data_IF_377279593443
#
_entry.id   IF_377279593443
#
_cell.length_a   1.000
_cell.length_b   1.000
_cell.length_c   1.000
_cell.angle_alpha   90.00
_cell.angle_beta   90.00
_cell.angle_gamma   90.00
#
_symmetry.space_group_name_H-M   'P 1'
#
loop_
_entity.id
_entity.type
_entity.pdbx_description
1 polymer ?
#
# COMPACT_ATOMS: atom_id res chain seq x y z
N UNK A 1 15.45 -35.42 12.64
CA UNK A 1 15.80 -33.80 12.23
C UNK A 1 13.85 -33.45 12.19
N UNK A 2 13.81 -31.70 12.68
CA UNK A 2 12.68 -31.33 12.59
C UNK A 2 12.43 -30.62 11.34
N UNK A 3 11.36 -30.56 10.74
CA UNK A 3 10.60 -29.89 9.26
C UNK A 3 11.23 -28.17 9.32
N UNK A 4 11.94 -27.59 8.87
CA UNK A 4 12.11 -26.67 8.67
C UNK A 4 10.59 -25.77 8.60
N UNK A 5 10.39 -24.29 9.88
CA UNK A 5 9.55 -23.65 9.99
C UNK A 5 8.93 -23.07 8.54
N UNK A 6 7.42 -23.21 8.77
CA UNK A 6 7.17 -22.17 7.46
C UNK A 6 7.40 -21.04 7.19
N UNK A 7 7.53 -20.64 6.06
CA UNK A 7 7.68 -18.73 5.53
C UNK A 7 6.39 -18.33 5.02
N UNK A 8 6.22 -17.14 5.84
CA UNK A 8 4.75 -16.54 5.03
C UNK A 8 6.15 -14.84 4.51
N UNK A 9 5.36 -14.55 3.56
CA UNK A 9 6.19 -13.55 3.06
C UNK A 9 4.55 -12.09 2.59
N UNK A 10 5.15 -11.42 3.69
CA UNK A 10 4.17 -9.79 3.55
C UNK A 10 4.54 -8.58 3.39
N UNK A 11 3.43 -8.13 2.27
CA UNK A 11 4.17 -7.15 1.53
C UNK A 11 3.61 -6.12 1.90
N UNK A 12 3.83 -4.43 2.28
CA UNK A 12 3.49 -3.29 3.07
C UNK A 12 2.84 -2.50 1.70
N UNK A 13 1.99 -1.77 2.10
CA UNK A 13 1.18 -0.72 1.29
C UNK A 13 1.58 0.03 1.06
N UNK A 14 0.70 1.28 0.89
CA UNK A 14 1.08 2.91 0.49
C UNK A 14 1.35 3.32 2.21
N UNK A 15 2.68 4.05 2.21
CA UNK A 15 2.89 4.81 3.49
C UNK A 15 4.28 4.61 3.95
N UNK A 16 4.87 3.52 3.35
CA UNK A 16 6.12 3.30 3.67
C UNK A 16 6.87 3.47 2.42
N UNK A 17 6.76 3.84 1.58
CA UNK A 17 7.51 5.11 0.59
C UNK A 17 8.49 5.93 1.20
N UNK A 18 9.81 5.88 0.74
CA UNK A 18 10.78 6.86 0.88
C UNK A 18 11.73 7.27 -0.28
N UNK A 19 11.72 8.38 -0.05
CA UNK A 19 13.33 8.62 -1.17
C UNK A 19 14.73 7.88 -0.94
N UNK A 20 15.17 7.78 -1.92
CA UNK A 20 16.35 6.50 -2.22
C UNK A 20 15.89 5.05 -1.21
N UNK A 21 14.54 4.35 -1.39
CA UNK A 21 14.20 3.17 -1.28
C UNK A 21 15.19 2.05 -2.31
N UNK A 22 15.30 2.53 -3.40
CA UNK A 22 15.48 1.45 -4.49
C UNK A 22 16.98 1.55 -4.25
N UNK A 23 17.93 2.23 -3.48
CA UNK A 23 19.19 2.96 -3.65
C UNK A 23 20.19 1.47 -3.80
N UNK A 24 19.46 0.48 -2.47
CA UNK A 24 20.31 -0.98 -2.28
C UNK A 24 20.13 -2.20 -3.06
N UNK A 25 18.90 -2.11 -4.34
CA UNK A 25 18.83 -3.09 -5.22
C UNK A 25 18.47 -2.57 -6.32
N UNK A 26 18.76 -1.41 -7.01
CA UNK A 26 18.35 -1.10 -8.29
C UNK A 26 19.66 -1.35 -9.03
N UNK A 27 20.60 -2.28 -8.52
CA UNK A 27 21.49 -2.64 -9.36
C UNK A 27 21.66 -4.01 -9.56
N UNK A 28 20.65 -4.91 -8.92
CA UNK A 28 20.55 -6.32 -8.82
C UNK A 28 19.57 -6.74 -10.32
N UNK A 29 20.68 -7.68 -11.62
CA UNK A 29 19.95 -8.25 -12.85
C UNK A 29 18.82 -8.02 -13.07
N UNK A 30 18.24 -8.36 -12.42
CA UNK A 30 16.46 -8.70 -12.51
C UNK A 30 15.80 -7.73 -12.11
N UNK A 31 16.29 -6.64 -11.48
CA UNK A 31 15.63 -5.16 -10.66
C UNK A 31 15.60 -4.80 -11.87
N UNK A 32 16.94 -4.17 -12.79
CA UNK A 32 16.97 -3.78 -13.90
C UNK A 32 15.86 -4.14 -15.05
N UNK A 33 15.56 -5.27 -14.96
CA UNK A 33 15.02 -5.93 -16.53
C UNK A 33 13.25 -5.41 -15.83
N UNK A 34 12.94 -5.13 -14.24
CA UNK A 34 11.57 -5.04 -14.10
C UNK A 34 11.43 -3.02 -14.39
N UNK A 35 12.81 -2.64 -13.83
CA UNK A 35 12.94 -0.64 -14.35
C UNK A 35 12.41 -0.61 -15.74
N UNK A 36 13.39 -1.64 -16.37
CA UNK A 36 13.36 -1.00 -17.76
C UNK A 36 11.91 -1.31 -18.39
N UNK A 37 10.79 -2.56 -18.01
CA UNK A 37 9.60 -2.49 -18.07
C UNK A 37 8.60 -1.66 -17.55
N UNK A 38 9.03 -1.45 -16.54
CA UNK A 38 8.51 -0.41 -15.68
C UNK A 38 8.48 1.18 -16.74
N UNK A 39 9.79 1.42 -16.95
CA UNK A 39 9.71 2.70 -18.01
C UNK A 39 8.60 2.89 -19.06
N UNK A 40 9.02 1.55 -19.65
CA UNK A 40 7.73 1.07 -20.92
C UNK A 40 6.47 1.30 -20.33
N UNK A 41 5.97 0.52 -19.37
CA UNK A 41 4.45 0.51 -19.27
C UNK A 41 3.78 2.25 -18.69
N UNK A 42 5.06 3.06 -17.60
CA UNK A 42 4.50 3.99 -17.20
C UNK A 42 4.66 4.96 -17.85
N UNK A 43 5.79 5.03 -19.11
CA UNK A 43 6.14 5.85 -19.90
C UNK A 43 6.74 6.95 -19.26
N UNK A 44 7.43 6.70 -17.81
CA UNK A 44 8.22 7.88 -17.01
C UNK A 44 8.93 6.80 -16.52
N UNK A 45 10.22 7.52 -16.13
CA UNK A 45 11.17 7.24 -14.94
C UNK A 45 10.49 6.41 -13.53
N UNK A 46 10.26 5.32 -13.17
CA UNK A 46 9.63 5.77 -11.62
C UNK A 46 11.06 5.57 -10.58
N UNK A 47 12.42 5.07 -11.34
CA UNK A 47 13.77 5.05 -10.42
C UNK A 47 13.91 6.41 -9.91
N UNK A 48 14.31 7.59 -11.03
CA UNK A 48 14.44 8.50 -10.82
C UNK A 48 13.35 9.23 -9.55
N UNK A 49 12.22 8.61 -9.44
CA UNK A 49 11.20 9.49 -8.75
C UNK A 49 11.83 8.71 -7.46
N UNK A 50 11.80 7.22 -6.98
CA UNK A 50 12.28 6.85 -6.22
C UNK A 50 13.70 7.11 -5.40
N UNK A 51 14.44 7.53 -6.21
CA UNK A 51 15.98 7.90 -5.79
C UNK A 51 15.96 9.41 -5.78
N UNK A 52 15.28 10.06 -5.93
CA UNK A 52 15.71 11.79 -6.23
C UNK A 52 14.29 12.76 -5.67
N UNK A 53 13.35 11.98 -5.60
CA UNK A 53 12.00 12.82 -5.19
C UNK A 53 11.58 13.40 -5.91
N UNK A 54 10.75 14.73 -5.72
CA UNK A 54 10.62 14.75 -3.87
C UNK A 54 9.74 14.14 -3.49
N UNK A 55 9.24 14.25 -2.12
CA UNK A 55 8.55 13.38 -1.34
C UNK A 55 7.57 13.18 -1.60
N UNK A 56 7.12 14.57 -1.61
CA UNK A 56 5.28 15.11 -2.11
C UNK A 56 5.10 14.30 -3.70
N UNK A 57 5.94 13.99 -4.54
CA UNK A 57 5.54 13.64 -5.79
C UNK A 57 5.70 12.21 -5.39
N UNK A 58 6.70 11.56 -4.85
CA UNK A 58 6.37 9.91 -4.58
C UNK A 58 5.24 9.83 -3.26
N UNK A 59 4.29 10.50 -2.87
CA UNK A 59 3.43 10.29 -2.10
C UNK A 59 2.33 10.26 -2.82
N UNK A 60 2.00 10.88 -4.03
CA UNK A 60 0.87 10.87 -4.54
C UNK A 60 0.61 9.60 -5.12
N UNK A 61 -0.63 9.40 -4.92
CA UNK A 61 -0.96 7.94 -5.41
C UNK A 61 -0.92 6.79 -6.21
N UNK A 62 -0.88 8.09 -7.60
CA UNK A 62 -0.91 7.36 -9.10
C UNK A 62 0.89 7.32 -8.94
N UNK A 63 1.68 8.16 -8.64
CA UNK A 63 2.93 7.10 -7.83
C UNK A 63 3.76 6.50 -7.45
N UNK A 64 3.20 6.95 -5.87
CA UNK A 64 3.15 5.65 -4.82
C UNK A 64 3.15 4.24 -5.32
N UNK A 65 2.02 4.14 -5.61
CA UNK A 65 1.55 2.85 -6.00
C UNK A 65 2.25 1.72 -7.21
N UNK A 66 2.73 2.00 -7.64
CA UNK A 66 3.69 1.91 -9.46
C UNK A 66 5.01 1.56 -8.33
N UNK A 67 5.31 2.50 -7.53
CA UNK A 67 6.98 2.80 -6.94
C UNK A 67 6.68 1.60 -5.56
N UNK A 68 5.59 1.56 -4.98
CA UNK A 68 5.70 0.26 -4.24
C UNK A 68 5.48 -0.70 -4.54
N UNK A 69 5.18 -0.61 -5.65
CA UNK A 69 4.94 -2.03 -6.30
C UNK A 69 6.08 -2.64 -7.19
N UNK A 70 7.01 -1.78 -7.65
CA UNK A 70 8.57 -2.37 -8.36
C UNK A 70 9.22 -2.39 -7.15
N UNK A 71 9.36 -2.07 -5.81
CA UNK A 71 10.06 -1.76 -5.01
C UNK A 71 10.51 -3.20 -3.92
N UNK A 72 8.40 -3.74 -4.21
CA UNK A 72 8.11 -4.81 -3.47
C UNK A 72 8.75 -5.73 -4.17
N UNK A 73 8.87 -5.72 -5.58
CA UNK A 73 9.60 -7.33 -6.19
C UNK A 73 11.28 -6.97 -6.26
N UNK A 74 11.38 -5.99 -6.27
CA UNK A 74 12.85 -5.78 -5.98
C UNK A 74 13.65 -6.24 -4.86
N UNK A 75 12.71 -6.20 -3.65
CA UNK A 75 12.89 -6.56 -1.92
C UNK A 75 12.82 -8.22 -2.70
N UNK A 76 11.90 -8.84 -3.13
CA UNK A 76 11.85 -10.08 -3.42
C UNK A 76 12.90 -10.91 -4.09
N UNK A 77 13.77 -9.74 -5.11
CA UNK A 77 15.14 -10.54 -5.55
C UNK A 77 15.75 -10.42 -5.02
N UNK A 78 16.20 -9.40 -3.59
CA UNK A 78 16.97 -9.44 -2.92
C UNK A 78 17.10 -10.53 -2.13
N UNK A 79 15.57 -10.62 -1.36
CA UNK A 79 15.67 -11.87 -0.46
C UNK A 79 16.33 -12.69 -1.39
N UNK A 80 15.65 -13.22 -2.41
CA UNK A 80 16.40 -14.56 -3.22
C UNK A 80 17.49 -14.15 -3.15
N UNK A 81 18.17 -13.32 -3.74
CA UNK A 81 19.62 -13.72 -3.42
C UNK A 81 20.54 -13.41 -2.24
N UNK A 82 19.86 -13.07 -0.96
CA UNK A 82 20.59 -13.39 0.32
C UNK A 82 20.32 -14.72 0.80
N UNK A 83 18.92 -15.21 0.59
CA UNK A 83 18.21 -16.18 1.32
C UNK A 83 17.03 -17.08 0.10
N UNK A 84 17.85 -17.55 -0.96
CA UNK A 84 16.78 -18.35 -1.71
C UNK A 84 15.47 -19.19 -0.92
N UNK A 85 15.79 -19.88 -0.01
CA UNK A 85 15.04 -20.80 0.48
C UNK A 85 14.19 -19.96 0.99
N UNK A 86 14.34 -18.65 1.57
CA UNK A 86 13.15 -18.08 2.01
C UNK A 86 12.24 -17.60 1.23
N UNK A 87 12.42 -17.34 -0.11
CA UNK A 87 11.68 -17.08 -1.19
C UNK A 87 10.77 -18.56 -1.70
N UNK A 88 11.58 -19.31 -2.03
CA UNK A 88 11.11 -21.11 -1.93
C UNK A 88 10.11 -21.57 -1.97
N UNK A 89 10.63 -21.68 -0.55
CA UNK A 89 9.49 -22.17 0.26
C UNK A 89 8.48 -21.44 1.40
N UNK A 90 8.25 -20.16 0.54
CA UNK A 90 7.02 -19.27 0.85
C UNK A 90 5.69 -20.24 0.73
N UNK A 91 5.10 -20.66 2.08
CA UNK A 91 3.73 -21.21 1.97
C UNK A 91 3.11 -20.00 1.45
N UNK A 92 2.76 -19.25 1.95
CA UNK A 92 1.93 -17.89 2.06
C UNK A 92 2.42 -16.83 1.99
N UNK A 93 1.76 -15.64 1.02
CA UNK A 93 2.26 -14.50 0.32
C UNK A 93 0.89 -13.82 0.85
N UNK A 94 1.15 -12.40 1.62
CA UNK A 94 0.03 -11.72 1.81
C UNK A 94 0.18 -10.37 1.72
N UNK A 95 -0.60 -8.66 1.24
CA UNK A 95 -0.14 -7.79 1.35
C UNK A 95 -1.60 -7.01 1.63
N UNK A 96 -0.97 -5.81 2.74
CA UNK A 96 -1.57 -4.85 3.30
C UNK A 96 -2.11 -3.68 1.85
N UNK A 97 -3.85 -3.56 1.21
CA UNK A 97 -3.96 -2.35 0.12
C UNK A 97 -2.80 -2.94 -0.70
N UNK A 98 -2.36 -1.91 -1.37
CA UNK A 98 -1.70 -1.85 -2.79
C UNK A 98 -0.56 -3.45 -2.48
N UNK A 99 -0.36 -3.56 -1.53
CA UNK A 99 1.02 -4.78 -1.35
C UNK A 99 0.40 -6.47 -1.96
N UNK A 100 -1.16 -6.47 -1.51
CA UNK A 100 -1.50 -7.51 -2.17
C UNK A 100 -1.40 -7.74 -3.64
N UNK A 101 -1.36 -6.29 -4.27
CA UNK A 101 -1.02 -6.80 -5.59
C UNK A 101 0.42 -7.10 -6.07
N UNK A 102 1.69 -6.76 -5.37
CA UNK A 102 2.75 -7.61 -5.12
C UNK A 102 2.62 -8.82 -4.37
N UNK A 103 2.20 -9.32 -3.46
CA UNK A 103 1.84 -10.72 -3.02
C UNK A 103 1.45 -11.41 -4.47
N UNK A 104 0.27 -10.99 -5.22
CA UNK A 104 -0.78 -12.14 -6.15
C UNK A 104 0.32 -12.00 -7.09
N UNK A 105 1.60 -10.70 -8.04
CA UNK A 105 2.30 -11.23 -8.52
C UNK A 105 3.72 -12.43 -8.27
N UNK A 106 3.82 -12.26 -6.80
CA UNK A 106 5.06 -13.54 -6.19
C UNK A 106 4.50 -14.43 -6.07
N UNK A 107 2.84 -14.69 -5.64
CA UNK A 107 2.12 -16.18 -5.79
C UNK A 107 2.47 -16.37 -7.38
N UNK A 108 2.31 -16.11 -8.93
CA UNK A 108 2.29 -16.18 -10.09
C UNK A 108 0.93 -15.80 -10.19
N UNK A 109 -0.09 -15.35 -9.55
CA UNK A 109 -1.16 -14.56 -10.23
C UNK A 109 -1.49 -14.24 -11.30
N UNK A 110 -0.23 -13.34 -11.65
CA UNK A 110 -0.20 -12.57 -13.22
C UNK A 110 1.15 -12.49 -13.22
N UNK A 111 1.73 -11.72 -13.94
CA UNK A 111 2.95 -11.40 -14.94
C UNK A 111 3.32 -10.08 -14.29
N UNK A 112 4.56 -9.97 -13.98
CA UNK A 112 5.35 -8.26 -13.28
C UNK A 112 4.49 -7.43 -14.41
N UNK A 113 4.54 -7.71 -15.52
CA UNK A 113 3.75 -6.57 -16.44
C UNK A 113 2.44 -6.00 -16.41
N UNK A 114 1.60 -7.41 -15.67
CA UNK A 114 0.88 -7.05 -15.84
C UNK A 114 -0.02 -6.48 -14.51
N UNK A 115 0.69 -6.73 -13.65
CA UNK A 115 0.59 -6.63 -12.16
C UNK A 115 0.92 -4.77 -12.15
N UNK A 116 1.59 -4.28 -12.91
CA UNK A 116 2.37 -3.01 -13.07
C UNK A 116 0.88 -2.06 -13.38
N UNK A 117 0.10 -2.80 -15.11
CA UNK A 117 -0.77 -1.90 -15.58
C UNK A 117 -1.65 -1.92 -14.89
N UNK A 118 -2.18 -2.90 -14.02
CA UNK A 118 -3.17 -3.03 -12.65
C UNK A 118 -2.77 -1.60 -11.67
N UNK A 119 -1.76 -1.99 -11.36
CA UNK A 119 -1.30 -0.89 -10.27
C UNK A 119 -1.46 0.37 -10.72
N UNK A 120 -0.96 0.59 -12.01
CA UNK A 120 -0.74 1.88 -12.56
C UNK A 120 -2.39 2.45 -12.62
N UNK A 121 -3.41 1.58 -13.14
CA UNK A 121 -4.57 1.69 -13.50
C UNK A 121 -5.58 2.19 -12.24
N UNK A 122 -5.11 1.68 -10.75
CA UNK A 122 -5.85 1.41 -9.28
C UNK A 122 -5.07 2.95 -8.83
N UNK A 123 -3.93 3.41 -9.15
CA UNK A 123 -3.15 4.52 -8.55
C UNK A 123 -3.90 5.43 -9.31
N UNK A 124 -4.22 5.90 -10.93
CA UNK A 124 -4.88 6.89 -11.62
C UNK A 124 -6.23 6.75 -11.33
N UNK A 125 -6.96 5.90 -10.87
CA UNK A 125 -8.39 6.10 -10.37
C UNK A 125 -8.55 6.39 -9.26
N UNK A 126 -7.82 6.09 -8.16
CA UNK A 126 -7.54 6.24 -6.95
C UNK A 126 -7.28 8.15 -7.00
N UNK A 127 -6.65 8.35 -7.23
CA UNK A 127 -6.00 9.52 -7.47
C UNK A 127 -7.14 10.62 -7.97
N UNK A 128 -8.26 10.25 -9.19
CA UNK A 128 -9.16 10.71 -9.90
C UNK A 128 -9.88 11.07 -9.01
N UNK A 129 -10.92 9.49 -8.50
CA UNK A 129 -11.63 9.66 -7.37
C UNK A 129 -11.19 10.54 -6.06
N UNK A 130 -9.94 10.95 -5.75
CA UNK A 130 -10.12 11.66 -4.33
C UNK A 130 -9.68 13.11 -4.41
N UNK A 131 -9.88 13.20 -6.07
CA UNK A 131 -10.28 14.85 -6.49
C UNK A 131 -11.84 15.61 -6.63
N UNK A 132 -12.67 14.12 -6.65
CA UNK A 132 -14.12 14.62 -6.43
C UNK A 132 -14.27 15.09 -5.00
N UNK A 133 -13.73 15.06 -4.11
CA UNK A 133 -14.24 15.87 -2.84
C UNK A 133 -13.17 15.86 -1.56
N UNK A 134 -13.39 16.62 -0.58
CA UNK A 134 -12.07 16.19 0.22
C UNK A 134 -12.74 15.29 1.18
N UNK A 135 -11.73 14.21 1.35
CA UNK A 135 -11.55 13.21 2.27
C UNK A 135 -10.26 13.37 3.25
N UNK A 136 -10.06 12.50 4.38
CA UNK A 136 -9.48 12.13 5.21
C UNK A 136 -9.17 11.11 5.75
N UNK A 137 -8.31 10.34 6.23
CA UNK A 137 -7.88 9.14 6.70
C UNK A 137 -7.66 9.37 8.42
N UNK A 138 -7.50 8.73 9.16
CA UNK A 138 -7.26 8.70 10.43
C UNK A 138 -7.40 7.80 11.24
N UNK A 139 -6.10 7.02 11.98
CA UNK A 139 -5.55 6.25 12.33
C UNK A 139 -6.29 6.62 14.02
N UNK A 140 -6.70 4.89 14.32
CA UNK A 140 -8.00 4.81 15.42
C UNK A 140 -7.17 3.95 16.38
N UNK A 141 -6.46 4.23 17.54
CA UNK A 141 -5.81 3.42 18.38
C UNK A 141 -6.37 3.07 20.12
N UNK A 142 -6.50 1.81 20.63
CA UNK A 142 -7.23 2.10 21.86
C UNK A 142 -8.79 1.78 21.89
N UNK A 143 -9.74 1.99 21.01
CA UNK A 143 -10.68 1.49 21.29
C UNK A 143 -11.58 0.40 20.16
N UNK A 144 -12.17 -0.16 20.65
CA UNK A 144 -12.66 -1.30 20.11
C UNK A 144 -13.66 -1.11 19.04
N UNK A 145 -13.69 -2.54 18.16
CA UNK A 145 -14.38 -2.06 17.02
C UNK A 145 -15.68 -1.55 17.16
N UNK A 146 -16.63 -2.36 18.03
CA UNK A 146 -18.13 -2.33 18.78
C UNK A 146 -17.71 -1.46 19.17
N UNK A 147 -17.31 -0.43 19.58
CA UNK A 147 -17.33 0.97 20.34
C UNK A 147 -17.18 1.84 18.56
N UNK A 148 -16.26 1.83 17.98
CA UNK A 148 -15.70 2.63 16.72
C UNK A 148 -17.27 2.58 16.21
N UNK A 149 -17.27 1.82 15.43
CA UNK A 149 -18.51 1.46 14.38
C UNK A 149 -19.46 2.63 14.57
N UNK A 150 -20.35 2.38 15.91
CA UNK A 150 -21.49 3.38 16.08
C UNK A 150 -20.99 4.88 15.51
N UNK A 151 -19.45 5.25 16.44
CA UNK A 151 -18.92 6.18 16.47
C UNK A 151 -19.02 6.96 14.74
N UNK A 152 -18.80 6.05 14.16
CA UNK A 152 -18.07 6.59 12.52
C UNK A 152 -19.16 6.45 11.96
N UNK A 153 -20.86 6.04 12.31
CA UNK A 153 -21.90 6.49 11.85
C UNK A 153 -22.67 7.21 12.26
N UNK A 154 -22.68 7.77 13.66
CA UNK A 154 -22.61 9.20 14.32
C UNK A 154 -21.90 10.17 13.60
N UNK A 155 -20.65 10.36 13.59
CA UNK A 155 -20.22 11.43 13.04
C UNK A 155 -20.41 11.58 11.59
N UNK A 156 -20.79 10.40 10.78
CA UNK A 156 -21.09 10.83 9.31
C UNK A 156 -22.92 11.38 9.54
N UNK A 157 -23.69 10.66 10.56
CA UNK A 157 -25.04 11.36 10.64
C UNK A 157 -25.05 12.85 10.59
N UNK A 158 -24.19 13.37 11.79
CA UNK A 158 -23.92 15.06 12.12
C UNK A 158 -23.47 15.58 11.04
N UNK A 159 -22.51 15.24 10.22
CA UNK A 159 -22.09 16.27 8.67
C UNK A 159 -23.35 16.11 7.98
N UNK A 160 -24.47 15.21 8.08
CA UNK A 160 -25.63 15.39 7.03
C UNK A 160 -25.31 14.35 5.60
N UNK A 161 -26.45 14.74 4.90
CA UNK A 161 -26.60 13.59 3.57
C UNK A 161 -25.25 13.40 2.81
N UNK A 162 -24.80 12.58 2.29
CA UNK A 162 -23.21 12.23 1.66
C UNK A 162 -22.04 12.44 2.35
N UNK A 163 -22.07 12.62 3.66
CA UNK A 163 -20.88 12.68 4.27
C UNK A 163 -20.65 11.10 4.70
N UNK A 164 -19.40 10.45 4.75
CA UNK A 164 -18.87 9.16 4.61
C UNK A 164 -18.22 8.89 5.79
N UNK A 165 -18.04 8.22 7.09
CA UNK A 165 -17.07 7.93 7.88
C UNK A 165 -17.02 6.25 8.23
N UNK A 166 -16.27 5.63 7.83
CA UNK A 166 -15.88 4.24 8.20
C UNK A 166 -15.12 3.73 8.12
N UNK A 167 -14.64 2.48 8.85
CA UNK A 167 -13.39 1.99 9.07
C UNK A 167 -13.22 0.97 7.95
N UNK A 168 -11.74 1.07 7.40
CA UNK A 168 -11.37 1.58 5.84
C UNK A 168 -10.40 0.22 6.65
N UNK A 169 -9.58 0.14 7.48
CA UNK A 169 -9.08 -1.16 7.96
C UNK A 169 -8.99 -1.42 9.37
N UNK A 170 -9.08 -2.91 9.23
CA UNK A 170 -8.53 -3.28 10.96
C UNK A 170 -7.31 -4.05 10.89
N UNK A 171 -5.97 -3.11 11.27
CA UNK A 171 -4.47 -3.23 11.34
C UNK A 171 -4.08 -4.17 12.23
N UNK A 172 -4.69 -4.14 13.76
CA UNK A 172 -4.14 -5.20 14.93
C UNK A 172 -5.12 -4.52 16.29
N UNK A 173 -5.63 -5.44 17.14
CA UNK A 173 -6.26 -5.45 17.90
C UNK A 173 -6.42 -4.69 18.46
N UNK A 174 -7.75 -3.50 18.61
CA UNK A 174 -7.82 -2.12 18.96
C UNK A 174 -7.06 -1.16 17.99
N UNK A 175 -6.66 -1.72 17.10
CA UNK A 175 -5.65 -0.50 15.74
C UNK A 175 -6.50 -0.74 14.56
N UNK A 176 -7.45 0.89 14.32
CA UNK A 176 -7.69 0.98 12.97
C UNK A 176 -7.72 1.86 12.40
N UNK A 177 -7.82 1.68 10.61
CA UNK A 177 -7.89 3.08 9.95
C UNK A 177 -9.46 3.31 9.45
N UNK A 178 -9.65 4.64 9.57
CA UNK A 178 -10.79 5.03 9.09
C UNK A 178 -10.92 6.18 8.06
N UNK A 179 -11.63 6.08 7.25
CA UNK A 179 -11.65 6.73 6.20
C UNK A 179 -13.15 7.44 5.62
N UNK A 180 -13.19 8.79 5.35
CA UNK A 180 -13.92 9.17 4.60
C UNK A 180 -14.46 10.74 4.71
N UNK A 181 -15.29 11.50 4.18
CA UNK A 181 -15.32 12.52 4.19
C UNK A 181 -14.61 13.56 4.85
N UNK A 182 -13.61 14.95 4.41
CA UNK A 182 -13.32 15.43 5.54
C UNK A 182 -13.55 15.85 6.90
N UNK A 183 -15.03 16.52 6.60
CA UNK A 183 -15.57 17.16 8.11
C UNK A 183 -16.03 15.75 9.06
N UNK A 184 -16.62 14.92 8.43
CA UNK A 184 -16.99 13.61 9.21
C UNK A 184 -15.89 12.66 9.91
N UNK A 185 -14.85 12.80 8.74
CA UNK A 185 -13.25 12.26 10.13
C UNK A 185 -13.44 13.26 10.90
N UNK A 186 -13.22 14.67 10.74
CA UNK A 186 -12.78 15.25 12.32
C UNK A 186 -13.58 15.20 12.85
N UNK A 187 -15.51 15.16 13.13
CA UNK A 187 -16.48 15.19 14.09
C UNK A 187 -15.74 13.78 14.62
N UNK A 188 -15.67 12.37 14.01
CA UNK A 188 -14.90 11.74 14.57
C UNK A 188 -13.66 11.32 15.49
N UNK A 189 -12.91 12.26 14.93
CA UNK A 189 -11.78 12.78 15.88
C UNK A 189 -12.28 13.51 17.21
N UNK A 190 -12.93 14.35 17.53
CA UNK A 190 -13.55 14.83 18.50
C UNK A 190 -14.37 14.19 19.46
N UNK A 191 -15.09 12.92 18.75
CA UNK A 191 -15.79 12.07 19.61
C UNK A 191 -15.03 11.06 20.10
N UNK A 192 -13.52 10.66 19.71
CA UNK A 192 -13.29 9.67 19.99
C UNK A 192 -11.96 9.75 20.90
N UNK A 193 -11.95 11.01 21.08
CA UNK A 193 -10.54 12.00 21.77
C UNK A 193 -11.93 12.38 23.67
N UNK A 194 -12.96 11.57 23.69
CA UNK A 194 -13.79 11.80 24.74
C UNK A 194 -14.17 10.59 25.47
#
# INVERSE_FOLDING_TARGET
DEAPLPIALFFPGQGSQYVKMMTNVKDIPKVKEYLAKAESILGRDILKLCLEGPETALEETQNCQPAMFVAGMAGVEKLRAEREEAVTRAKVVAGLSLGEYTALCVAGVFSFEDGLKLVKLRGEAMQEAAQEGKQLMLSVAGLEKDKLAPLCIEAAKKEGPGAVCSIANCLFPGGFSVGGTDKAINELKTMAEK
#
